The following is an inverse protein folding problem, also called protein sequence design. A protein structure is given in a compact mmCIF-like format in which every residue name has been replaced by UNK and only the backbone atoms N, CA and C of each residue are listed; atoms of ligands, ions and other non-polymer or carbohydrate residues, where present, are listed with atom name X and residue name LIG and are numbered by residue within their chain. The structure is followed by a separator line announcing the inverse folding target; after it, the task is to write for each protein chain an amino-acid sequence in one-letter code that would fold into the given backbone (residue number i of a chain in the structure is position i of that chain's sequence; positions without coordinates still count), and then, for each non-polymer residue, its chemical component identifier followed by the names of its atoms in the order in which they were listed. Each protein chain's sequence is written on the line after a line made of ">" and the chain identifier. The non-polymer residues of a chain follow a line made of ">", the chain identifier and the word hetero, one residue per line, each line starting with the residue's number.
data_IF_210738799262
#
_entry.id   IF_210738799262
#
_cell.length_a   1.000
_cell.length_b   1.000
_cell.length_c   1.000
_cell.angle_alpha   90.00
_cell.angle_beta   90.00
_cell.angle_gamma   90.00
#
_symmetry.space_group_name_H-M   'P 1'
#
loop_
_entity.id
_entity.type
_entity.pdbx_description
1 polymer ?
#
# COMPACT_ATOMS: atom_id res chain seq x y z
N UNK A 1 8.84 5.48 -6.57
CA UNK A 1 8.77 6.01 -5.86
C UNK A 1 7.18 6.13 -5.58
N UNK A 2 6.44 5.12 -5.22
CA UNK A 2 5.03 4.93 -5.61
C UNK A 2 3.98 3.87 -4.18
N UNK A 3 5.00 3.88 -3.23
CA UNK A 3 4.47 3.00 -1.87
C UNK A 3 2.99 3.40 -0.95
N UNK A 4 2.66 5.09 -1.42
CA UNK A 4 1.74 5.11 -0.88
C UNK A 4 0.35 5.07 -1.59
N UNK A 5 0.72 5.09 -2.87
CA UNK A 5 -0.21 4.72 -3.59
C UNK A 5 -0.65 3.30 -3.60
N UNK A 6 0.42 2.43 -3.33
CA UNK A 6 -0.24 1.15 -3.33
C UNK A 6 -0.70 0.80 -1.77
N UNK A 7 -0.14 1.32 -0.86
CA UNK A 7 -1.02 1.41 0.70
C UNK A 7 -2.29 1.77 0.67
N UNK A 8 -2.65 2.95 -0.01
CA UNK A 8 -3.89 3.71 -0.22
C UNK A 8 -4.72 2.61 -0.97
N UNK A 9 -4.67 2.04 -2.32
CA UNK A 9 -5.13 1.19 -3.17
C UNK A 9 -5.69 -0.04 -2.37
N UNK A 10 -4.33 -0.83 -1.50
CA UNK A 10 -4.72 -2.04 -0.61
C UNK A 10 -5.53 -2.03 0.53
N UNK A 11 -5.61 -0.22 0.97
CA UNK A 11 -6.33 0.07 2.40
C UNK A 11 -7.73 0.45 1.84
N UNK A 12 -7.88 0.78 0.53
CA UNK A 12 -9.28 0.94 -0.06
C UNK A 12 -9.69 -0.50 -0.15
N UNK A 13 -8.98 -1.72 -0.77
CA UNK A 13 -9.64 -3.10 -1.43
C UNK A 13 -9.77 -3.68 0.35
N UNK A 14 -9.41 -3.41 1.42
CA UNK A 14 -9.81 -4.23 2.45
C UNK A 14 -10.64 -3.64 2.83
N UNK A 15 -11.02 -2.11 3.24
CA UNK A 15 -12.34 -1.63 3.15
C UNK A 15 -13.76 -2.46 2.67
N UNK A 16 -13.50 -2.05 1.10
CA UNK A 16 -14.31 -3.05 0.24
C UNK A 16 -14.88 -4.68 0.13
N UNK A 17 -13.60 -5.37 0.50
CA UNK A 17 -13.74 -6.85 0.38
C UNK A 17 -12.97 -7.60 2.78
N UNK A 18 -14.54 -6.95 3.00
CA UNK A 18 -14.41 -7.27 4.41
C UNK A 18 -13.63 -8.93 4.86
N UNK A 19 -13.77 -9.82 3.99
CA UNK A 19 -12.81 -11.17 4.35
C UNK A 19 -11.37 -11.21 4.02
N UNK A 20 -10.90 -11.50 5.23
CA UNK A 20 -9.03 -10.75 4.65
C UNK A 20 -8.67 -12.14 4.41
N UNK A 21 -9.45 -13.81 3.98
CA UNK A 21 -8.79 -14.79 3.22
C UNK A 21 -8.94 -14.66 1.88
N UNK A 22 -9.22 -13.16 1.26
CA UNK A 22 -10.10 -13.53 0.30
C UNK A 22 -9.29 -11.70 -0.21
N UNK A 23 -9.08 -10.84 0.62
CA UNK A 23 -9.32 -9.67 0.73
C UNK A 23 -7.44 -9.72 0.34
N UNK A 24 -6.59 -10.81 1.18
CA UNK A 24 -5.17 -10.95 1.10
C UNK A 24 -4.86 -11.27 -0.54
N UNK A 25 -5.16 -12.59 -0.64
CA UNK A 25 -4.75 -12.51 -2.48
C UNK A 25 -4.61 -11.84 -3.19
N UNK A 26 -6.19 -10.91 -3.32
CA UNK A 26 -6.85 -10.40 -3.77
C UNK A 26 -5.77 -8.99 -3.74
N UNK A 27 -5.38 -8.31 -2.70
CA UNK A 27 -4.52 -6.89 -2.62
C UNK A 27 -2.96 -7.32 -3.25
N UNK A 28 -2.20 -8.72 -2.98
CA UNK A 28 -1.18 -8.73 -3.60
C UNK A 28 -0.93 -8.98 -5.21
N UNK A 29 -2.63 -9.87 -5.81
CA UNK A 29 -2.47 -9.83 -7.03
C UNK A 29 -2.95 -8.22 -7.71
N UNK A 30 -3.59 -7.24 -6.56
CA UNK A 30 -3.46 -5.80 -7.47
C UNK A 30 -2.14 -4.73 -6.69
N UNK A 31 -1.01 -5.49 -6.23
CA UNK A 31 0.17 -4.71 -6.47
C UNK A 31 1.01 -4.72 -7.10
N UNK A 32 0.57 -6.07 -8.40
CA UNK A 32 0.96 -5.96 -9.68
C UNK A 32 0.39 -5.41 -10.62
N UNK A 33 -1.05 -5.44 -10.82
CA UNK A 33 -1.85 -5.04 -11.78
C UNK A 33 -1.35 -3.19 -11.07
N UNK A 34 -1.22 -2.29 -10.79
CA UNK A 34 -0.84 -1.24 -10.17
C UNK A 34 0.81 -0.94 -10.67
N UNK A 35 1.20 -2.00 -10.57
CA UNK A 35 3.11 -1.96 -11.13
C UNK A 35 2.47 -1.46 -12.52
N UNK A 36 1.60 -2.29 -13.17
CA UNK A 36 1.29 -2.18 -14.61
C UNK A 36 0.49 -1.07 -15.12
N UNK A 37 0.37 0.25 -14.31
CA UNK A 37 -0.25 1.57 -14.26
C UNK A 37 0.64 2.21 -14.59
N UNK A 38 0.72 3.73 -15.70
CA UNK A 38 2.09 4.23 -16.27
C UNK A 38 1.97 5.29 -14.90
N UNK A 39 3.32 5.61 -14.37
CA UNK A 39 2.77 6.06 -13.32
C UNK A 39 4.77 7.43 -13.46
N UNK A 40 4.68 8.24 -12.95
CA UNK A 40 5.38 9.88 -13.53
C UNK A 40 6.79 9.17 -12.69
N UNK A 41 7.13 8.35 -11.96
CA UNK A 41 8.36 7.63 -11.46
C UNK A 41 9.05 6.62 -12.62
N UNK A 42 9.94 6.81 -13.92
CA UNK A 42 9.64 5.50 -14.68
C UNK A 42 11.74 5.18 -14.04
N UNK A 43 11.66 4.68 -12.55
CA UNK A 43 13.02 4.82 -12.14
C UNK A 43 14.73 5.00 -12.56
N UNK A 44 14.29 6.19 -13.34
CA UNK A 44 15.62 6.63 -14.14
C UNK A 44 16.44 7.43 -12.84
N UNK A 45 15.92 7.44 -12.22
CA UNK A 45 16.27 8.58 -11.02
C UNK A 45 16.99 7.55 -9.99
N UNK A 46 17.00 6.52 -9.99
CA UNK A 46 17.40 5.88 -8.84
C UNK A 46 18.49 5.24 -9.20
N UNK A 47 19.20 5.50 -10.77
CA UNK A 47 20.43 5.45 -11.24
C UNK A 47 21.59 6.48 -10.65
N UNK A 48 20.57 8.30 -10.61
CA UNK A 48 21.66 8.66 -10.23
C UNK A 48 21.97 9.35 -8.97
N UNK A 49 21.26 8.14 -7.36
CA UNK A 49 20.92 8.31 -6.52
C UNK A 49 21.60 7.71 -5.34
N UNK A 50 21.89 7.91 -4.24
CA UNK A 50 23.00 6.98 -3.14
C UNK A 50 21.87 6.29 -3.08
N UNK A 51 22.48 4.93 -2.59
CA UNK A 51 21.45 3.94 -1.63
C UNK A 51 20.86 3.87 -1.21
N UNK A 52 21.48 5.17 0.15
CA UNK A 52 20.74 5.39 1.54
C UNK A 52 20.16 6.19 0.93
N UNK A 53 19.89 7.26 -0.08
CA UNK A 53 19.00 8.33 -0.54
C UNK A 53 17.81 7.15 -0.93
N UNK A 54 18.06 6.76 -1.54
CA UNK A 54 16.72 5.56 -2.52
C UNK A 54 16.28 5.05 -1.09
N UNK A 55 16.64 4.27 -0.39
CA UNK A 55 16.24 3.65 1.31
C UNK A 55 15.35 4.57 1.92
N UNK A 56 15.89 5.62 2.23
CA UNK A 56 15.40 6.81 2.83
C UNK A 56 14.33 7.71 2.56
N UNK A 57 14.24 7.52 0.87
CA UNK A 57 12.71 7.92 0.40
C UNK A 57 11.79 6.82 0.37
N UNK A 58 12.06 5.88 0.18
CA UNK A 58 11.33 4.46 0.10
C UNK A 58 10.53 4.09 1.49
N UNK A 59 12.02 4.37 2.53
CA UNK A 59 10.91 4.43 4.12
C UNK A 59 9.85 5.12 3.91
N UNK A 60 10.36 6.81 3.42
CA UNK A 60 9.46 7.75 3.53
C UNK A 60 8.44 7.53 3.23
N UNK A 61 8.14 7.68 1.58
CA UNK A 61 7.03 7.19 1.29
C UNK A 61 6.24 6.24 1.35
N UNK A 62 6.75 5.00 1.70
CA UNK A 62 5.68 4.16 2.34
C UNK A 62 4.99 4.54 3.80
N UNK A 63 5.97 5.05 4.40
CA UNK A 63 5.62 5.54 5.70
C UNK A 63 4.12 6.65 6.13
N UNK A 64 4.30 7.40 5.04
CA UNK A 64 3.30 8.45 4.51
C UNK A 64 1.91 7.86 4.36
N UNK A 65 2.49 6.73 3.32
CA UNK A 65 1.37 5.73 2.57
C UNK A 65 0.38 4.78 4.01
N UNK A 66 0.80 4.68 4.42
CA UNK A 66 0.62 3.79 6.01
C UNK A 66 -0.05 4.71 6.55
N UNK A 67 0.26 5.86 7.22
CA UNK A 67 -0.22 7.07 8.14
C UNK A 67 -1.23 7.20 7.85
N UNK A 68 -1.33 7.64 6.17
CA UNK A 68 -2.72 8.51 5.61
C UNK A 68 -3.85 7.03 5.32
N UNK A 69 -3.56 6.13 5.11
CA UNK A 69 -4.20 4.75 4.54
C UNK A 69 -5.04 4.72 6.37
N UNK A 70 -4.03 4.47 7.61
CA UNK A 70 -4.87 4.78 8.70
C UNK A 70 -5.28 5.88 9.33
N UNK A 71 -4.61 7.41 8.66
CA UNK A 71 -6.19 8.32 8.94
C UNK A 71 -7.44 8.18 8.35
N UNK A 72 -7.04 7.65 7.14
CA UNK A 72 -8.51 7.52 6.29
C UNK A 72 -8.90 6.52 6.77
N UNK A 73 -8.92 5.46 7.18
CA UNK A 73 -9.73 3.84 6.81
C UNK A 73 -9.71 3.23 8.74
N UNK A 74 -9.14 3.61 9.41
CA UNK A 74 -8.90 3.37 10.87
C UNK A 74 -10.20 2.99 11.57
N UNK A 75 -11.33 3.74 11.08
CA UNK A 75 -12.96 3.99 11.53
C UNK A 75 -13.84 3.21 10.40
N UNK A 76 -13.20 2.88 9.42
CA UNK A 76 -13.56 1.95 8.36
C UNK A 76 -13.76 0.46 8.02
N UNK A 77 -13.11 0.05 9.20
CA UNK A 77 -12.92 -1.35 8.98
C UNK A 77 -13.38 -1.78 10.57
N UNK A 78 -14.76 -2.53 10.43
CA UNK A 78 -14.98 -2.97 12.13
C UNK A 78 -13.40 -3.86 12.69
N UNK A 79 -14.01 -3.57 13.84
CA UNK A 79 -12.63 -4.73 14.82
C UNK A 79 -12.84 -5.83 14.69
N UNK A 80 -14.22 -6.61 14.58
CA UNK A 80 -14.36 -7.88 14.33
C UNK A 80 -13.87 -8.59 13.21
N UNK A 81 -13.27 -7.72 11.93
CA UNK A 81 -12.10 -8.21 11.02
C UNK A 81 -11.12 -8.95 11.71
N UNK A 82 -10.90 -8.18 12.93
CA UNK A 82 -9.14 -8.10 13.14
C UNK A 82 -9.02 -9.52 13.76
N UNK A 83 -10.80 -10.20 14.76
CA UNK A 83 -10.51 -11.03 15.41
C UNK A 83 -11.05 -12.18 14.50
N UNK A 84 -10.08 -13.94 14.47
CA UNK A 84 -10.46 -14.74 13.51
C UNK A 84 -11.99 -15.35 14.82
N UNK A 85 -12.69 -15.75 14.07
CA UNK A 85 -13.77 -15.99 14.59
C UNK A 85 -13.31 -17.12 14.98
N UNK A 86 -13.87 -17.63 16.51
CA UNK A 86 -13.43 -18.74 17.08
C UNK A 86 -14.26 -20.15 16.78
#
# INVERSE_FOLDING_TARGET
>A
MLDASHALIGASLAKLVPNPYLALPLNLGLHFVGDLIPHWDFRTRHVQRSKLTTIALSLSDAGVGYALGWWLFAGSVPLQMLQPEG
#
